data_IF_016408570707
#
_entry.id   IF_016408570707
#
_cell.length_a   1.000
_cell.length_b   1.000
_cell.length_c   1.000
_cell.angle_alpha   90.00
_cell.angle_beta   90.00
_cell.angle_gamma   90.00
#
_symmetry.space_group_name_H-M   'P 1'
#
loop_
_entity.id
_entity.type
_entity.pdbx_description
1 polymer ?
#
# COMPACT_ATOMS: atom_id res chain seq x y z
N UNK A 1 -17.46 9.29 -24.86
CA UNK A 1 -16.47 10.59 -24.92
C UNK A 1 -16.57 11.80 -25.24
N UNK A 2 -17.21 13.22 -24.59
CA UNK A 2 -18.10 14.41 -25.39
C UNK A 2 -15.89 15.00 -25.75
N UNK A 3 -16.20 15.30 -27.04
CA UNK A 3 -14.64 15.94 -27.60
C UNK A 3 -14.60 17.11 -27.10
N UNK A 4 -13.07 17.21 -26.60
CA UNK A 4 -12.68 18.30 -26.29
C UNK A 4 -12.79 19.67 -26.96
N UNK A 5 -13.56 20.72 -26.06
CA UNK A 5 -13.34 21.85 -27.73
C UNK A 5 -12.41 23.16 -27.27
N UNK A 6 -11.51 23.32 -28.50
CA UNK A 6 -11.13 24.39 -28.10
C UNK A 6 -11.32 25.45 -29.05
N UNK A 7 -10.83 26.60 -28.60
CA UNK A 7 -11.31 28.36 -29.27
C UNK A 7 -10.17 28.73 -29.62
N UNK A 8 -9.97 28.94 -30.53
CA UNK A 8 -8.24 29.56 -31.44
C UNK A 8 -8.43 30.91 -30.99
N UNK A 9 -7.52 31.37 -30.10
CA UNK A 9 -7.04 33.30 -29.57
C UNK A 9 -5.96 33.52 -30.58
N UNK A 10 -6.39 34.63 -31.04
CA UNK A 10 -5.46 35.30 -31.68
C UNK A 10 -4.21 35.33 -30.97
N UNK A 11 -3.19 35.73 -32.05
CA UNK A 11 -1.59 36.55 -31.80
C UNK A 11 -1.64 37.40 -30.57
N UNK A 12 -2.48 38.59 -30.83
CA UNK A 12 -2.81 39.61 -30.14
C UNK A 12 -2.88 39.45 -28.92
N UNK A 13 -3.92 38.17 -29.16
CA UNK A 13 -4.81 38.51 -27.79
C UNK A 13 -4.24 37.93 -26.86
N UNK A 14 -3.23 36.40 -27.01
CA UNK A 14 -1.81 35.62 -26.95
C UNK A 14 -0.88 36.60 -26.34
N UNK A 15 -0.41 37.74 -26.76
CA UNK A 15 0.32 38.86 -26.33
C UNK A 15 -0.01 39.52 -25.45
N UNK A 16 -1.70 39.89 -25.70
CA UNK A 16 -2.15 40.84 -24.24
C UNK A 16 -1.96 40.23 -22.83
N UNK A 17 -2.17 38.87 -22.69
CA UNK A 17 -2.15 37.84 -21.95
C UNK A 17 -0.70 37.84 -21.41
N UNK A 18 -0.02 38.06 -21.95
CA UNK A 18 1.57 38.23 -21.49
C UNK A 18 2.19 39.14 -21.15
N UNK A 19 1.55 40.60 -21.77
CA UNK A 19 2.30 41.90 -21.32
C UNK A 19 1.48 42.29 -19.77
N UNK A 20 0.29 42.06 -19.17
CA UNK A 20 0.47 42.36 -18.01
C UNK A 20 -0.93 42.70 -17.24
N UNK A 21 -1.97 41.93 -18.35
CA UNK A 21 -3.62 41.61 -17.48
C UNK A 21 -4.56 40.02 -18.02
N UNK A 22 -3.27 38.94 -17.13
CA UNK A 22 -3.83 37.85 -17.33
C UNK A 22 -5.76 38.07 -17.05
N UNK A 23 -6.80 38.37 -17.79
CA UNK A 23 -7.91 37.87 -16.77
C UNK A 23 -7.76 36.98 -15.87
N UNK A 24 -8.37 37.36 -14.50
CA UNK A 24 -7.95 36.70 -13.58
C UNK A 24 -8.57 35.21 -13.50
N UNK A 25 -7.93 34.36 -13.51
CA UNK A 25 -8.27 32.88 -14.19
C UNK A 25 -9.48 32.94 -12.40
N UNK A 26 -10.55 33.08 -12.09
CA UNK A 26 -11.04 32.34 -11.24
C UNK A 26 -10.79 31.29 -10.58
N UNK A 27 -10.10 31.26 -9.43
CA UNK A 27 -9.64 29.89 -8.85
C UNK A 27 -11.04 29.08 -9.20
N UNK A 28 -10.60 28.06 -9.68
CA UNK A 28 -11.96 26.98 -10.26
C UNK A 28 -11.82 26.48 -8.85
N UNK A 29 -13.07 26.23 -8.31
CA UNK A 29 -12.67 25.76 -7.07
C UNK A 29 -12.65 24.33 -6.50
N UNK A 30 -11.56 23.83 -6.94
CA UNK A 30 -11.21 22.23 -7.51
C UNK A 30 -11.90 21.61 -6.06
N UNK A 31 -12.43 21.93 -4.54
CA UNK A 31 -12.76 21.73 -3.98
C UNK A 31 -14.13 20.83 -4.25
N UNK A 32 -14.75 21.23 -5.31
CA UNK A 32 -16.22 20.57 -5.74
C UNK A 32 -16.03 19.82 -6.42
N UNK A 33 -14.74 19.59 -7.21
CA UNK A 33 -14.24 18.42 -8.24
C UNK A 33 -13.48 17.50 -7.32
N UNK A 34 -12.96 17.61 -6.51
CA UNK A 34 -12.60 16.35 -5.36
C UNK A 34 -13.78 15.45 -4.98
N UNK A 35 -13.29 14.59 -5.17
CA UNK A 35 -14.61 13.92 -4.74
C UNK A 35 -14.92 13.73 -2.90
N UNK A 36 -15.84 13.81 -2.29
CA UNK A 36 -15.73 14.34 -1.18
C UNK A 36 -15.63 13.30 -0.34
N UNK A 37 -15.44 11.79 -0.72
CA UNK A 37 -15.16 10.71 0.17
C UNK A 37 -13.68 10.36 0.27
N UNK A 38 -12.90 11.98 -0.82
CA UNK A 38 -11.44 11.69 0.22
C UNK A 38 -10.91 12.53 0.94
N UNK A 39 -12.24 13.77 1.84
CA UNK A 39 -12.20 14.28 2.92
C UNK A 39 -12.72 13.98 3.86
N UNK A 40 -13.23 12.62 3.93
CA UNK A 40 -13.22 11.84 5.24
C UNK A 40 -12.80 11.16 5.59
N UNK A 41 -11.90 10.83 7.14
CA UNK A 41 -11.01 9.77 7.15
C UNK A 41 -12.22 8.26 7.15
N UNK A 42 -11.40 7.67 5.44
CA UNK A 42 -11.89 6.46 5.32
C UNK A 42 -11.89 5.08 7.10
N UNK A 43 -13.04 4.43 7.43
CA UNK A 43 -12.54 3.52 8.07
C UNK A 43 -12.10 2.53 7.27
N UNK A 44 -11.51 1.02 8.40
CA UNK A 44 -11.03 0.08 7.19
C UNK A 44 -12.56 -0.95 7.03
N UNK A 45 -12.36 -1.81 6.26
CA UNK A 45 -13.75 -2.26 5.56
C UNK A 45 -13.22 -3.68 6.19
N UNK A 46 -14.51 -4.09 6.39
CA UNK A 46 -14.48 -5.97 6.63
C UNK A 46 -13.68 -6.35 5.93
N UNK A 47 -13.30 -6.14 4.47
CA UNK A 47 -12.95 -6.89 3.69
C UNK A 47 -11.26 -6.51 3.19
N UNK A 48 -10.55 -5.49 3.87
CA UNK A 48 -9.70 -5.30 4.23
C UNK A 48 -8.96 -5.75 5.85
N UNK A 49 -9.97 -6.15 6.49
CA UNK A 49 -9.67 -6.78 7.72
C UNK A 49 -9.27 -8.18 7.83
N UNK A 50 -10.35 -8.78 6.62
CA UNK A 50 -10.25 -10.22 6.59
C UNK A 50 -9.09 -10.26 5.62
N UNK A 51 -8.40 -9.34 4.51
CA UNK A 51 -7.70 -10.01 4.15
C UNK A 51 -5.48 -9.66 4.59
N UNK A 52 -6.27 -8.78 5.62
CA UNK A 52 -4.82 -8.49 6.38
C UNK A 52 -4.65 -9.60 7.88
N UNK A 53 -5.67 -10.45 7.79
CA UNK A 53 -5.29 -11.77 8.36
C UNK A 53 -5.11 -12.94 7.70
N UNK A 54 -5.75 -13.06 6.67
CA UNK A 54 -5.29 -14.10 5.40
C UNK A 54 -3.84 -14.19 5.13
N UNK A 55 -2.91 -12.49 5.48
CA UNK A 55 -1.49 -11.96 5.42
C UNK A 55 -0.74 -12.93 6.21
N UNK A 56 0.64 -13.79 6.47
CA UNK A 56 1.48 -13.85 7.43
C UNK A 56 2.18 -12.97 7.72
N UNK A 57 2.73 -13.14 9.02
CA UNK A 57 2.93 -12.02 9.98
C UNK A 57 4.13 -11.23 9.35
N UNK A 58 5.00 -11.89 8.82
CA UNK A 58 6.32 -11.21 8.03
C UNK A 58 5.72 -10.30 6.78
N UNK A 59 4.51 -10.25 6.12
CA UNK A 59 4.26 -9.27 5.58
C UNK A 59 3.05 -8.47 5.51
N UNK A 60 2.44 -8.85 6.71
CA UNK A 60 1.36 -7.71 7.30
C UNK A 60 1.55 -6.42 7.40
N UNK A 61 0.40 -5.48 6.93
CA UNK A 61 1.14 -4.17 6.85
C UNK A 61 0.36 -3.47 7.80
N UNK A 62 0.72 -3.66 8.83
CA UNK A 62 -0.27 -3.11 10.10
C UNK A 62 -0.10 -1.19 10.10
N UNK A 63 0.73 -0.36 10.23
CA UNK A 63 1.06 0.72 10.06
C UNK A 63 0.30 1.09 9.02
N UNK A 64 0.53 0.83 7.74
CA UNK A 64 -0.31 1.26 6.63
C UNK A 64 -1.93 1.36 6.98
N UNK A 65 -2.31 -0.10 7.69
CA UNK A 65 -3.57 -0.23 7.53
C UNK A 65 -4.76 0.71 9.00
N UNK A 66 -3.35 1.15 9.67
CA UNK A 66 -3.87 1.87 11.01
C UNK A 66 -3.69 3.04 10.47
N UNK A 67 -2.70 3.63 9.33
CA UNK A 67 -2.00 5.37 8.86
C UNK A 67 -3.12 5.71 7.68
N UNK A 68 -3.25 4.80 6.91
CA UNK A 68 -3.81 4.86 5.23
C UNK A 68 -4.90 3.71 4.87
N UNK A 69 -6.53 4.11 5.82
CA UNK A 69 -6.83 2.87 5.55
C UNK A 69 -8.09 3.24 4.00
N UNK A 70 -7.59 4.18 3.10
CA UNK A 70 -8.12 4.32 1.96
C UNK A 70 -7.04 3.31 1.41
N UNK A 71 -6.23 3.33 1.06
CA UNK A 71 -4.85 2.59 0.93
C UNK A 71 -4.97 0.90 1.10
N UNK A 72 -5.22 0.77 2.25
CA UNK A 72 -5.82 -0.54 3.03
C UNK A 72 -6.63 -1.03 2.33
N UNK A 73 -7.96 -0.28 2.03
CA UNK A 73 -9.55 -0.50 1.35
C UNK A 73 -9.20 -1.31 -0.38
N UNK A 74 -8.29 -0.26 -0.73
CA UNK A 74 -7.90 -0.74 -2.40
C UNK A 74 -7.67 -1.82 -2.49
N UNK A 75 -6.38 -1.96 -1.52
CA UNK A 75 -5.44 -3.05 -1.97
C UNK A 75 -6.90 -4.36 -2.17
N UNK A 76 -7.20 -4.06 -0.42
CA UNK A 76 -7.79 -5.25 -0.37
C UNK A 76 -8.98 -5.67 -1.24
N UNK A 77 -9.79 -4.68 -2.13
CA UNK A 77 -10.14 -4.94 -3.36
C UNK A 77 -9.59 -5.73 -4.18
N UNK A 78 -9.04 -4.99 -4.24
CA UNK A 78 -7.86 -5.43 -5.72
C UNK A 78 -7.06 -6.75 -5.50
N UNK A 79 -7.23 -7.23 -4.17
CA UNK A 79 -6.51 -8.89 -3.92
C UNK A 79 -6.81 -10.00 -4.41
N UNK A 80 -8.47 -9.60 -5.17
CA UNK A 80 -9.09 -10.67 -5.76
C UNK A 80 -8.60 -10.49 -7.47
N UNK A 81 -7.67 -9.64 -7.67
CA UNK A 81 -6.62 -9.94 -9.33
C UNK A 81 -5.48 -9.77 -8.64
N UNK A 82 -4.35 -10.53 -8.42
CA UNK A 82 -2.73 -10.52 -8.53
C UNK A 82 -2.35 -9.31 -9.48
N UNK A 83 -2.51 -9.58 -10.43
CA UNK A 83 -2.06 -8.68 -11.24
C UNK A 83 -2.31 -6.94 -11.29
N UNK A 84 -3.42 -6.66 -11.15
CA UNK A 84 -3.68 -5.49 -10.95
C UNK A 84 -3.73 -4.86 -9.60
N UNK A 85 -3.49 -5.93 -8.02
CA UNK A 85 -2.54 -5.37 -7.07
C UNK A 85 -0.98 -5.44 -7.37
N UNK A 86 -0.21 -5.87 -7.67
CA UNK A 86 1.08 -5.87 -7.92
C UNK A 86 1.14 -4.17 -8.73
N UNK A 87 0.82 -3.75 -9.90
CA UNK A 87 0.44 -3.11 -10.48
C UNK A 87 0.28 -1.44 -9.65
N UNK A 88 -0.62 -1.68 -8.91
CA UNK A 88 -0.79 -0.86 -7.91
C UNK A 88 0.13 -0.62 -6.87
N UNK A 89 0.76 -1.77 -6.60
CA UNK A 89 1.68 -1.56 -5.67
C UNK A 89 2.87 -1.20 -5.94
N UNK A 90 3.27 -1.59 -7.89
CA UNK A 90 4.45 -0.63 -7.98
C UNK A 90 3.83 0.81 -8.22
N UNK A 91 2.62 1.02 -8.27
CA UNK A 91 2.65 2.75 -8.55
C UNK A 91 2.71 3.44 -6.90
N UNK A 92 2.36 2.96 -5.91
CA UNK A 92 2.67 3.60 -4.41
C UNK A 92 4.33 3.15 -4.62
N UNK A 93 5.13 2.65 -4.82
CA UNK A 93 6.26 2.23 -4.43
C UNK A 93 7.22 2.96 -5.41
N UNK A 94 6.59 3.30 -6.66
CA UNK A 94 7.52 3.91 -7.79
C UNK A 94 6.97 5.68 -7.97
N UNK A 95 7.29 6.18 -6.82
CA UNK A 95 6.91 8.14 -6.94
C UNK A 95 7.23 8.44 -8.27
N UNK A 96 5.75 8.06 -9.18
CA UNK A 96 5.70 8.91 -10.55
C UNK A 96 4.91 10.13 -10.34
N UNK A 97 4.84 10.77 -9.51
CA UNK A 97 4.07 11.66 -8.94
C UNK A 97 4.92 13.13 -8.76
N UNK A 98 6.35 13.19 -8.16
CA UNK A 98 7.21 14.14 -8.72
C UNK A 98 7.07 15.42 -7.21
N UNK A 99 5.88 15.45 -6.64
CA UNK A 99 5.42 16.61 -5.57
C UNK A 99 4.84 15.86 -4.41
N UNK A 100 4.72 14.63 -4.01
CA UNK A 100 4.51 13.94 -3.14
C UNK A 100 5.60 13.97 -1.70
N UNK A 101 5.72 13.64 -0.87
CA UNK A 101 6.65 13.16 0.50
C UNK A 101 7.42 11.88 0.39
N UNK A 102 6.81 11.25 -0.10
CA UNK A 102 6.76 9.34 -0.15
C UNK A 102 5.98 9.06 0.66
N UNK A 103 5.94 7.76 1.45
CA UNK A 103 5.81 7.54 2.31
C UNK A 103 6.55 7.33 3.29
N UNK A 104 6.37 7.63 4.84
CA UNK A 104 6.88 7.47 6.35
C UNK A 104 8.25 6.12 5.89
N UNK A 105 9.24 5.83 6.40
CA UNK A 105 10.13 4.78 5.87
C UNK A 105 9.64 3.38 6.53
N UNK A 106 8.66 3.53 7.55
CA UNK A 106 8.40 2.50 7.81
C UNK A 106 7.29 1.64 7.30
N UNK A 107 6.44 2.57 6.96
CA UNK A 107 5.11 2.34 5.32
C UNK A 107 5.73 1.86 4.60
N UNK A 108 6.92 2.94 3.64
CA UNK A 108 7.70 2.06 2.32
C UNK A 108 8.59 0.73 2.65
N UNK A 109 8.51 -0.01 4.26
CA UNK A 109 9.27 -1.07 4.48
C UNK A 109 8.18 -2.65 4.18
N UNK A 110 7.04 -1.82 4.63
CA UNK A 110 5.62 -2.74 4.63
C UNK A 110 5.25 -3.19 3.09
N UNK A 111 5.47 -1.85 2.68
CA UNK A 111 4.62 -2.40 0.85
C UNK A 111 5.65 -2.89 0.60
N UNK A 112 6.87 -2.73 1.07
CA UNK A 112 7.97 -3.19 0.15
C UNK A 112 8.09 -4.79 0.31
N UNK A 113 7.97 -5.50 1.71
CA UNK A 113 8.05 -6.77 2.26
C UNK A 113 6.39 -7.40 1.78
N UNK A 114 5.14 -6.46 1.40
CA UNK A 114 3.72 -7.02 0.88
C UNK A 114 4.23 -7.41 -0.89
N UNK A 115 5.09 -6.59 -1.42
CA UNK A 115 5.02 -6.66 -2.52
C UNK A 115 6.17 -7.88 -2.81
N UNK A 116 7.22 -8.37 -1.69
CA UNK A 116 8.24 -9.32 -2.26
C UNK A 116 7.13 -11.08 -1.80
N UNK A 117 6.53 -10.26 -0.75
CA UNK A 117 5.29 -11.88 -0.58
C UNK A 117 4.40 -12.26 -1.88
N UNK A 118 4.11 -11.32 -2.61
CA UNK A 118 3.07 -11.33 -3.67
C UNK A 118 3.79 -12.08 -4.92
N UNK A 119 5.13 -11.36 -5.16
CA UNK A 119 6.04 -11.76 -6.26
C UNK A 119 6.55 -13.07 -5.80
N UNK A 120 6.01 -13.72 -4.97
CA UNK A 120 6.91 -15.40 -4.45
C UNK A 120 8.54 -15.05 -3.95
N UNK A 121 8.82 -13.66 -3.72
CA UNK A 121 10.60 -13.38 -3.42
C UNK A 121 10.71 -13.73 -2.24
N UNK A 122 9.84 -13.83 -0.98
CA UNK A 122 9.56 -14.03 0.27
C UNK A 122 9.66 -15.55 0.39
N UNK A 123 9.71 -16.30 1.25
CA UNK A 123 9.68 -17.65 1.29
C UNK A 123 7.98 -17.19 2.54
N UNK A 124 6.98 -18.23 2.10
CA UNK A 124 6.07 -18.09 3.14
C UNK A 124 6.79 -18.71 4.52
N UNK A 125 6.15 -17.97 5.77
CA UNK A 125 6.76 -17.57 7.25
C UNK A 125 6.53 -19.67 7.13
N UNK A 126 8.08 -20.42 6.93
CA UNK A 126 8.06 -22.06 7.23
C UNK A 126 8.14 -21.94 9.18
N UNK A 127 6.84 -22.48 9.58
CA UNK A 127 6.26 -22.22 10.39
C UNK A 127 7.38 -23.53 11.51
N UNK A 128 7.92 -23.05 12.43
CA UNK A 128 8.42 -23.84 12.72
C UNK A 128 7.86 -24.76 13.91
N UNK A 129 7.39 -26.02 13.06
CA UNK A 129 6.92 -26.77 13.24
C UNK A 129 7.65 -28.20 13.30
N UNK A 130 8.52 -27.98 13.36
CA UNK A 130 9.11 -29.45 13.82
C UNK A 130 10.69 -29.52 14.86
N UNK A 131 10.87 -29.65 15.92
CA UNK A 131 12.63 -29.85 16.29
C UNK A 131 12.64 -29.96 17.80
N UNK A 132 11.30 -30.57 18.17
CA UNK A 132 11.66 -30.69 19.95
C UNK A 132 11.01 -31.79 20.10
N UNK A 133 11.66 -33.25 19.15
CA UNK A 133 11.40 -34.44 19.27
C UNK A 133 13.14 -34.87 19.15
N UNK A 134 13.82 -35.79 19.60
CA UNK A 134 14.75 -36.50 19.67
C UNK A 134 16.36 -36.47 19.93
N UNK A 135 16.90 -36.26 21.08
CA UNK A 135 17.80 -36.51 22.15
C UNK A 135 17.78 -37.48 22.34
N UNK A 136 18.00 -38.96 22.19
CA UNK A 136 18.05 -40.24 22.78
C UNK A 136 18.66 -40.32 23.66
N UNK A 137 18.83 -40.88 24.67
CA UNK A 137 18.77 -42.51 25.41
C UNK A 137 20.35 -42.45 25.77
N UNK A 138 20.32 -43.16 27.21
CA UNK A 138 21.23 -44.42 27.37
C UNK A 138 23.14 -44.26 28.14
N UNK A 139 23.01 -44.01 29.04
CA UNK A 139 23.66 -44.86 29.83
C UNK A 139 24.10 -45.07 31.35
N UNK A 140 24.24 -46.31 31.40
CA UNK A 140 24.48 -46.86 33.21
C UNK A 140 23.38 -46.57 34.48
N UNK A 141 23.30 -47.94 34.80
CA UNK A 141 23.71 -49.43 35.38
C UNK A 141 24.36 -48.47 36.77
N UNK A 142 24.41 -48.54 37.88
CA UNK A 142 24.44 -49.62 38.85
C UNK A 142 23.93 -49.09 40.24
N UNK A 143 23.36 -50.04 41.32
CA UNK A 143 22.73 -50.30 42.34
C UNK A 143 23.49 -50.03 43.52
N UNK A 144 22.62 -50.28 44.45
CA UNK A 144 23.20 -50.74 45.86
C UNK A 144 22.70 -49.95 46.74
N UNK A 145 22.84 -49.73 47.74
CA UNK A 145 22.31 -50.31 49.12
C UNK A 145 21.04 -49.22 49.88
N UNK A 146 19.97 -50.16 50.30
CA UNK A 146 19.87 -50.93 51.68
C UNK A 146 19.74 -49.59 53.04
N UNK A 147 18.77 -49.17 53.59
CA UNK A 147 18.24 -48.86 54.98
C UNK A 147 16.85 -49.70 55.38
#
# INVERSE_FOLDING_TARGET
MDPISFEFVSVEEAKRILDGEAPRRESADWTERRDPQTMVPQKLSPGALRWLRELPAQARPLELFHGYPRIANQLAVLAANESALLAYLADLLIDRRGDRQGFPGNIAQELSRLNAYLMGMLPPEEHGADGADGQSSQSGHSGKTRN
#
